data_IF_561169804566
#
_entry.id   IF_561169804566
#
_cell.length_a   1.000
_cell.length_b   1.000
_cell.length_c   1.000
_cell.angle_alpha   90.00
_cell.angle_beta   90.00
_cell.angle_gamma   90.00
#
_symmetry.space_group_name_H-M   'P 1'
#
loop_
_entity.id
_entity.type
_entity.pdbx_description
1 polymer ?
#
# COMPACT_ATOMS: atom_id res chain seq x y z
N UNK A 1 17.80 -21.19 0.25
CA UNK A 1 16.62 -20.81 -0.43
C UNK A 1 15.89 -19.72 0.61
N UNK A 2 14.76 -20.71 1.50
CA UNK A 2 14.01 -20.65 2.34
C UNK A 2 14.44 -19.87 3.26
N UNK A 3 16.20 -19.59 4.46
CA UNK A 3 15.95 -18.85 5.15
C UNK A 3 15.60 -17.08 4.96
N UNK A 4 15.81 -16.77 4.16
CA UNK A 4 15.39 -15.30 3.32
C UNK A 4 14.33 -14.92 3.46
N UNK A 5 13.30 -15.61 2.71
CA UNK A 5 11.66 -16.04 3.25
C UNK A 5 10.84 -16.14 4.56
N UNK A 6 11.87 -16.35 5.60
CA UNK A 6 11.33 -16.77 6.78
C UNK A 6 12.26 -15.54 7.75
N UNK A 7 13.04 -15.08 7.53
CA UNK A 7 13.74 -13.63 7.96
C UNK A 7 12.40 -13.07 8.46
N UNK A 8 12.34 -12.52 9.78
CA UNK A 8 11.73 -11.35 10.11
C UNK A 8 11.95 -9.87 9.54
N UNK A 9 10.66 -9.24 8.68
CA UNK A 9 10.68 -8.01 8.07
C UNK A 9 11.40 -7.00 8.91
N UNK A 10 12.28 -6.17 8.29
CA UNK A 10 12.74 -5.03 8.88
C UNK A 10 12.21 -3.61 8.39
N UNK A 11 12.53 -2.32 9.33
CA UNK A 11 12.08 -1.07 9.12
C UNK A 11 12.89 -0.84 7.91
N UNK A 12 14.15 -1.43 7.25
CA UNK A 12 14.75 -0.54 6.12
C UNK A 12 13.79 -1.48 4.89
N UNK A 13 13.25 -2.27 4.74
CA UNK A 13 12.35 -3.08 3.56
C UNK A 13 10.69 -2.49 4.23
N UNK A 14 10.63 -1.55 4.78
CA UNK A 14 9.51 -0.91 4.80
C UNK A 14 9.87 0.54 3.77
N UNK A 15 11.06 1.27 4.46
CA UNK A 15 11.58 2.34 3.70
C UNK A 15 11.69 1.96 2.53
N UNK A 16 12.61 0.75 2.13
CA UNK A 16 12.45 1.07 1.08
C UNK A 16 11.11 0.51 -0.11
N UNK A 17 10.64 -0.42 0.25
CA UNK A 17 9.14 -0.38 -0.06
C UNK A 17 8.46 0.69 -0.11
N UNK A 18 8.40 2.08 0.48
CA UNK A 18 7.94 3.20 0.06
C UNK A 18 8.43 4.08 -1.19
N UNK A 19 9.83 3.91 -0.82
CA UNK A 19 10.55 4.32 -1.75
C UNK A 19 10.54 3.85 -3.53
N UNK A 20 10.12 2.97 -3.06
CA UNK A 20 9.87 1.64 -4.53
C UNK A 20 8.42 2.33 -5.12
N UNK A 21 7.83 2.99 -4.51
CA UNK A 21 6.49 3.07 -5.31
C UNK A 21 6.75 4.68 -5.60
N UNK A 22 5.73 5.00 -7.15
CA UNK A 22 5.80 5.75 -7.60
C UNK A 22 5.10 6.75 -6.62
N UNK A 23 5.56 8.06 -6.88
CA UNK A 23 4.90 9.08 -5.82
C UNK A 23 3.12 9.79 -6.04
N UNK A 24 2.99 9.38 -7.25
CA UNK A 24 1.74 9.81 -7.77
C UNK A 24 0.91 8.45 -8.50
N UNK A 25 1.01 7.09 -7.48
CA UNK A 25 0.11 6.27 -7.69
C UNK A 25 -1.17 6.29 -7.12
N UNK A 26 -2.20 6.12 -7.97
CA UNK A 26 -3.32 6.25 -7.01
C UNK A 26 -3.27 5.07 -5.83
N UNK A 27 -3.43 5.66 -4.63
CA UNK A 27 -3.85 4.78 -3.08
C UNK A 27 -4.59 5.80 -1.89
N UNK A 28 -5.37 6.69 -2.32
CA UNK A 28 -5.99 7.82 -1.80
C UNK A 28 -7.54 7.44 -1.29
N UNK A 29 -7.71 6.49 -0.21
CA UNK A 29 -8.93 6.33 0.46
C UNK A 29 -9.00 6.96 1.45
N UNK A 30 -7.54 7.08 2.15
CA UNK A 30 -7.87 8.12 3.69
C UNK A 30 -7.23 9.55 3.76
N UNK A 31 -7.30 9.85 2.33
CA UNK A 31 -6.92 11.63 2.11
C UNK A 31 -5.36 11.79 1.92
N UNK A 32 -4.34 10.99 2.59
CA UNK A 32 -3.33 10.83 2.15
C UNK A 32 -2.56 10.38 0.67
N UNK A 33 -1.82 10.67 0.35
CA UNK A 33 -0.97 10.49 -0.97
C UNK A 33 0.41 9.68 -0.72
N UNK A 34 1.17 9.01 -1.77
CA UNK A 34 2.26 8.55 -1.54
C UNK A 34 3.26 9.50 -1.43
N UNK A 35 3.12 10.49 -1.82
CA UNK A 35 3.97 11.76 -1.50
C UNK A 35 4.14 12.62 -0.44
N UNK A 36 3.48 12.33 0.10
CA UNK A 36 2.97 12.49 1.61
C UNK A 36 3.75 12.15 2.90
N UNK A 37 3.32 10.40 2.51
CA UNK A 37 4.50 9.77 3.22
C UNK A 37 6.01 9.68 3.20
N UNK A 38 5.76 10.31 1.68
CA UNK A 38 7.69 10.34 1.27
C UNK A 38 8.13 11.58 1.75
N UNK A 39 7.62 12.57 1.79
CA UNK A 39 7.74 13.92 2.35
C UNK A 39 7.86 13.95 3.84
N UNK A 40 7.13 13.07 4.45
CA UNK A 40 7.18 13.52 6.04
C UNK A 40 7.23 12.74 6.89
N UNK A 41 7.75 11.30 6.32
CA UNK A 41 8.38 9.82 6.97
C UNK A 41 9.04 10.45 8.08
N UNK A 42 9.53 11.81 8.32
CA UNK A 42 10.22 11.84 9.49
C UNK A 42 9.39 12.11 11.01
N UNK A 43 8.02 12.49 10.57
CA UNK A 43 7.14 12.32 11.71
C UNK A 43 6.50 11.10 11.55
N UNK A 44 5.68 10.66 10.94
CA UNK A 44 5.17 9.65 10.32
C UNK A 44 5.21 8.04 10.66
N UNK A 45 6.42 8.24 9.95
CA UNK A 45 7.54 6.88 9.72
C UNK A 45 7.78 5.64 11.05
N UNK A 46 7.93 6.56 11.84
CA UNK A 46 8.09 5.12 13.14
C UNK A 46 6.58 4.57 13.41
N UNK A 47 5.46 5.13 13.60
CA UNK A 47 3.96 4.39 13.95
C UNK A 47 3.93 3.68 12.14
N UNK A 48 4.02 4.26 11.70
CA UNK A 48 4.04 3.27 9.81
C UNK A 48 4.74 1.97 9.84
N UNK A 49 5.92 2.50 10.29
CA UNK A 49 6.78 0.83 10.37
C UNK A 49 6.34 0.31 11.30
N UNK A 50 5.93 0.55 12.54
CA UNK A 50 5.54 -0.26 13.38
C UNK A 50 4.43 -1.17 12.96
N UNK A 51 3.15 -0.51 12.93
CA UNK A 51 2.03 -1.45 12.26
C UNK A 51 2.63 -1.80 11.13
N UNK A 52 2.98 -1.89 10.52
CA UNK A 52 3.32 -2.79 9.30
C UNK A 52 4.44 -3.87 9.69
N UNK A 53 5.15 -3.93 10.65
CA UNK A 53 5.84 -4.71 11.30
C UNK A 53 5.18 -5.67 11.79
N UNK A 54 4.19 -4.84 12.87
CA UNK A 54 3.33 -5.62 13.42
C UNK A 54 2.27 -7.26 13.06
N UNK A 55 2.10 -5.93 11.33
CA UNK A 55 1.10 -6.89 10.65
C UNK A 55 1.74 -8.05 10.20
N UNK A 56 3.11 -8.06 9.52
CA UNK A 56 4.19 -8.62 9.04
C UNK A 56 4.83 -9.85 9.96
N UNK A 57 5.46 -9.60 10.93
CA UNK A 57 6.17 -10.05 11.92
C UNK A 57 5.13 -10.94 12.86
N UNK A 58 4.45 -10.23 13.34
CA UNK A 58 3.31 -10.84 14.65
C UNK A 58 1.51 -11.05 13.87
N UNK A 59 1.40 -10.95 12.92
CA UNK A 59 -0.16 -11.75 12.37
C UNK A 59 -0.88 -10.28 12.77
N UNK A 60 -1.18 -9.18 13.45
CA UNK A 60 -1.38 -7.87 13.49
C UNK A 60 -3.00 -8.10 12.31
N UNK A 61 -3.95 -7.74 13.17
CA UNK A 61 -4.81 -7.35 11.71
C UNK A 61 -4.58 -6.20 10.94
N UNK A 62 -5.13 -6.57 9.42
CA UNK A 62 -5.37 -5.58 8.60
C UNK A 62 -6.65 -4.47 8.08
N UNK A 63 -7.41 -4.93 9.23
CA UNK A 63 -9.18 -4.86 9.00
C UNK A 63 -9.25 -3.32 8.73
N UNK A 64 -8.32 -2.64 9.71
CA UNK A 64 -8.28 -1.42 10.05
C UNK A 64 -8.20 -0.13 8.72
N UNK A 65 -7.20 -0.85 7.89
CA UNK A 65 -6.57 -0.55 6.84
C UNK A 65 -6.60 -1.20 5.18
N UNK A 66 -6.99 -2.55 5.31
CA UNK A 66 -8.11 -3.03 4.23
C UNK A 66 -9.22 -2.83 3.70
N UNK A 67 -9.56 -1.69 3.55
CA UNK A 67 -10.86 -0.67 2.61
C UNK A 67 -10.11 -0.59 1.12
N UNK A 68 -10.94 -1.16 0.87
CA UNK A 68 -10.70 -0.38 -0.69
C UNK A 68 -12.04 -0.03 -1.47
N UNK A 69 -11.47 1.16 -2.01
CA UNK A 69 -12.75 1.82 -2.55
C UNK A 69 -12.27 1.73 -4.31
N UNK A 70 -13.73 0.79 -4.51
CA UNK A 70 -13.40 0.84 -6.42
C UNK A 70 -13.88 1.85 -6.84
N UNK A 71 -13.18 2.57 -7.89
CA UNK A 71 -13.63 3.62 -8.59
C UNK A 71 -13.55 3.06 -9.82
N UNK A 72 -14.59 3.60 -10.53
CA UNK A 72 -15.02 3.15 -12.06
C UNK A 72 -14.88 4.18 -13.20
N UNK A 73 -13.48 3.78 -13.98
CA UNK A 73 -13.37 4.70 -14.99
C UNK A 73 -13.29 4.24 -16.09
N UNK A 74 -14.86 5.33 -16.87
CA UNK A 74 -15.01 5.10 -18.58
C UNK A 74 -13.76 5.04 -19.19
N UNK A 75 -13.88 4.13 -19.93
CA UNK A 75 -12.80 3.26 -21.39
C UNK A 75 -13.65 4.52 -22.44
N UNK A 76 -14.89 4.70 -22.81
CA UNK A 76 -15.37 5.21 -23.79
C UNK A 76 -16.41 6.52 -23.43
N UNK A 77 -16.83 7.35 -24.09
CA UNK A 77 -17.47 8.23 -24.00
C UNK A 77 -18.86 7.82 -24.67
N UNK A 78 -20.03 8.06 -23.15
CA UNK A 78 -21.33 7.52 -22.78
C UNK A 78 -21.24 6.24 -22.34
N UNK A 79 -20.61 5.72 -21.18
CA UNK A 79 -20.86 3.88 -20.82
C UNK A 79 -22.21 3.64 -20.79
N UNK A 80 -22.51 2.72 -20.94
CA UNK A 80 -23.87 2.02 -20.92
C UNK A 80 -23.80 0.77 -20.33
N UNK A 81 -22.76 0.15 -20.08
CA UNK A 81 -22.44 -1.24 -19.18
C UNK A 81 -21.53 -1.05 -18.55
N UNK A 82 -20.93 -2.17 -17.87
CA UNK A 82 -19.86 -2.23 -16.60
C UNK A 82 -18.75 -2.42 -17.21
N UNK A 83 -18.94 -3.35 -18.61
CA UNK A 83 -17.52 -3.92 -19.19
C UNK A 83 -17.17 -2.47 -20.03
N UNK A 84 -17.76 -1.33 -20.29
CA UNK A 84 -17.34 -0.13 -20.68
C UNK A 84 -16.66 1.09 -18.88
N UNK A 85 -15.98 0.36 -18.25
CA UNK A 85 -15.34 0.85 -17.55
C UNK A 85 -13.93 0.10 -16.96
N UNK A 86 -13.26 0.77 -16.29
CA UNK A 86 -11.70 0.11 -15.51
C UNK A 86 -11.81 0.48 -14.25
N UNK A 87 -12.01 -0.87 -13.58
CA UNK A 87 -12.47 -0.49 -12.03
C UNK A 87 -10.76 -0.61 -11.95
N UNK A 88 -10.75 0.31 -10.53
CA UNK A 88 -9.72 0.60 -9.84
C UNK A 88 -9.74 0.55 -8.87
N UNK A 89 -8.83 -0.29 -7.92
CA UNK A 89 -9.10 -0.41 -6.48
C UNK A 89 -8.12 0.62 -5.32
N UNK A 90 -8.56 1.49 -5.03
CA UNK A 90 -7.78 2.55 -4.27
C UNK A 90 -7.77 1.92 -2.59
N UNK A 91 -6.85 1.33 -2.68
CA UNK A 91 -6.12 1.08 -1.28
C UNK A 91 -5.68 2.50 -0.12
N UNK A 92 -5.66 1.99 1.27
CA UNK A 92 -4.69 2.91 1.74
C UNK A 92 -3.41 2.86 1.50
N UNK A 93 -2.62 4.19 1.67
CA UNK A 93 -0.77 3.89 1.49
C UNK A 93 -0.38 2.87 2.52
N UNK A 94 -0.79 2.97 4.00
CA UNK A 94 -0.08 2.03 4.48
C UNK A 94 0.04 0.56 3.85
N UNK A 95 -1.55 0.04 3.25
CA UNK A 95 -1.45 -1.06 2.91
C UNK A 95 -0.61 -1.30 1.79
N UNK A 96 -0.65 -0.18 1.09
CA UNK A 96 0.37 -0.69 -0.44
C UNK A 96 1.50 -0.61 0.46
N UNK A 97 2.26 -0.06 1.24
CA UNK A 97 3.60 -0.20 2.02
C UNK A 97 3.56 -1.66 2.10
N UNK A 98 2.76 -1.92 2.98
CA UNK A 98 2.43 -3.84 3.46
C UNK A 98 2.93 -4.81 2.36
N UNK A 99 2.06 -4.37 1.57
CA UNK A 99 2.19 -5.69 0.27
C UNK A 99 3.26 -5.11 -0.64
N UNK A 100 3.96 -4.27 -1.03
CA UNK A 100 4.78 -4.07 -1.36
C UNK A 100 6.05 -4.72 -0.17
N UNK A 101 6.05 -4.11 0.78
CA UNK A 101 7.03 -5.08 1.19
C UNK A 101 7.02 -6.54 1.21
N UNK A 102 5.85 -7.42 1.12
CA UNK A 102 6.02 -8.54 0.91
C UNK A 102 6.56 -8.84 -0.17
N UNK A 103 6.06 -7.96 -1.30
CA UNK A 103 6.60 -8.23 -2.99
C UNK A 103 7.91 -8.02 -2.90
N UNK A 104 8.55 -7.26 -2.21
CA UNK A 104 10.22 -7.03 -2.31
C UNK A 104 11.12 -7.85 -1.45
N UNK A 105 10.24 -9.00 -0.84
CA UNK A 105 10.82 -9.63 0.25
C UNK A 105 10.88 -11.24 -0.47
N UNK A 106 9.61 -11.50 -1.28
CA UNK A 106 9.80 -12.87 -2.45
C UNK A 106 10.77 -12.75 -3.57
#
# INVERSE_FOLDING_TARGET
MNKSLMAPYTEAEIVEALKGIGPTKPSMFDGFSIIFYQKFWHIIGKETSKFCLDVLNHGHSLDEINKTQLVLIPKTTNPNNLKNFHPISLCTVIYTITAKSVSNHL
#
